data_IF_527083715005
#
_entry.id   IF_527083715005
#
_cell.length_a   1.000
_cell.length_b   1.000
_cell.length_c   1.000
_cell.angle_alpha   90.00
_cell.angle_beta   90.00
_cell.angle_gamma   90.00
#
_symmetry.space_group_name_H-M   'P 1'
#
loop_
_entity.id
_entity.type
_entity.pdbx_description
1 polymer ?
#
# COMPACT_ATOMS: atom_id res chain seq x y z
N UNK A 1 10.77 -25.77 32.95
CA UNK A 1 10.71 -24.52 32.44
C UNK A 1 12.53 -23.81 32.79
N UNK A 2 12.64 -23.61 33.61
CA UNK A 2 14.00 -22.84 34.00
C UNK A 2 15.49 -23.65 33.36
N UNK A 3 15.44 -24.55 32.82
CA UNK A 3 16.66 -25.80 32.17
C UNK A 3 16.92 -25.67 30.22
N UNK A 4 15.59 -24.84 30.12
CA UNK A 4 15.49 -25.11 28.77
C UNK A 4 15.89 -23.94 28.42
N UNK A 5 15.82 -22.63 29.42
CA UNK A 5 16.66 -20.78 28.96
C UNK A 5 17.79 -20.94 29.30
N UNK A 6 18.51 -21.63 29.96
CA UNK A 6 19.82 -22.28 30.17
C UNK A 6 20.53 -22.62 28.65
N UNK A 7 20.00 -23.50 28.56
CA UNK A 7 20.63 -24.01 27.49
C UNK A 7 20.90 -23.83 26.13
N UNK A 8 22.38 -23.65 25.33
CA UNK A 8 22.54 -22.99 24.51
C UNK A 8 21.55 -23.34 23.09
N UNK A 9 21.32 -24.36 22.44
CA UNK A 9 20.02 -25.04 21.97
C UNK A 9 18.60 -23.87 22.05
N UNK A 10 18.09 -24.24 23.96
CA UNK A 10 17.11 -23.49 24.09
C UNK A 10 16.89 -21.81 23.38
N UNK A 11 17.93 -21.01 24.25
CA UNK A 11 18.06 -19.80 23.45
C UNK A 11 18.00 -19.22 22.40
N UNK A 12 18.86 -20.31 21.21
CA UNK A 12 18.21 -19.92 19.77
C UNK A 12 17.00 -20.67 19.19
N UNK A 13 16.50 -21.44 19.75
CA UNK A 13 15.50 -21.75 19.27
C UNK A 13 13.81 -20.76 20.05
N UNK A 14 13.65 -19.87 21.29
CA UNK A 14 13.29 -18.81 21.72
C UNK A 14 13.67 -17.87 20.91
N UNK A 15 14.75 -17.58 20.40
CA UNK A 15 15.41 -16.07 19.14
C UNK A 15 14.17 -16.37 18.10
N UNK A 16 14.62 -17.45 17.60
CA UNK A 16 13.96 -17.80 16.40
C UNK A 16 12.40 -17.55 16.21
N UNK A 17 11.81 -18.10 17.96
CA UNK A 17 9.62 -17.97 17.95
C UNK A 17 9.33 -16.42 18.16
N UNK A 18 10.57 -15.55 18.52
CA UNK A 18 10.13 -14.24 19.43
C UNK A 18 10.47 -13.73 18.04
N UNK A 19 11.19 -13.78 16.82
CA UNK A 19 12.19 -12.86 15.84
C UNK A 19 10.50 -13.46 14.86
N UNK A 20 9.95 -14.47 14.67
CA UNK A 20 8.55 -14.89 14.04
C UNK A 20 7.45 -14.19 14.76
N UNK A 21 7.11 -14.14 15.58
CA UNK A 21 6.29 -13.55 16.67
C UNK A 21 5.99 -12.53 16.46
N UNK A 22 7.32 -10.93 16.63
CA UNK A 22 7.41 -9.87 16.21
C UNK A 22 7.47 -9.77 14.48
N UNK A 23 7.56 -10.69 13.52
CA UNK A 23 7.55 -10.73 12.46
C UNK A 23 5.82 -10.64 11.84
N UNK A 24 4.86 -11.22 12.29
CA UNK A 24 3.23 -11.39 12.42
C UNK A 24 3.03 -9.71 12.91
N UNK A 25 3.50 -9.35 14.05
CA UNK A 25 2.71 -8.43 14.09
C UNK A 25 2.86 -7.24 13.21
N UNK A 26 3.93 -6.90 12.21
CA UNK A 26 4.27 -6.05 11.57
C UNK A 26 3.44 -6.35 10.08
N UNK A 27 3.00 -7.57 9.74
CA UNK A 27 2.10 -7.99 8.79
C UNK A 27 0.72 -7.46 8.75
N UNK A 28 0.17 -6.34 8.29
CA UNK A 28 -0.67 -5.49 8.10
C UNK A 28 -1.82 -6.93 8.14
N UNK A 29 -2.74 -7.04 8.61
CA UNK A 29 -4.56 -7.44 8.40
C UNK A 29 -5.31 -6.91 7.60
N UNK A 30 -5.16 -6.72 6.47
CA UNK A 30 -5.48 -6.64 5.37
C UNK A 30 -6.74 -7.14 5.32
N UNK A 31 -8.05 -7.21 6.10
CA UNK A 31 -9.34 -7.65 5.49
C UNK A 31 -9.96 -7.46 4.11
N UNK A 32 -9.25 -8.00 2.99
CA UNK A 32 -9.87 -7.30 1.82
C UNK A 32 -8.89 -6.37 0.82
N UNK A 33 -8.80 -6.29 -0.28
CA UNK A 33 -8.70 -4.86 -0.56
C UNK A 33 -8.97 -3.36 -0.30
N UNK A 34 -9.20 -4.00 0.98
CA UNK A 34 -9.27 -2.47 1.70
C UNK A 34 -7.81 -1.81 2.29
N UNK A 35 -6.68 -2.54 2.06
CA UNK A 35 -5.24 -1.48 2.26
C UNK A 35 -4.38 -1.03 1.45
N UNK A 36 -4.78 -1.51 -0.15
CA UNK A 36 -4.58 -0.69 -0.81
C UNK A 36 -5.44 0.74 -1.47
N UNK A 37 -5.74 2.07 -0.44
CA UNK A 37 -6.58 2.89 -1.05
C UNK A 37 -5.88 3.80 -2.19
N UNK A 38 -6.53 3.11 -3.18
CA UNK A 38 -6.12 3.68 -4.50
C UNK A 38 -6.86 5.31 -4.92
N UNK A 39 -5.86 6.09 -4.80
CA UNK A 39 -6.61 7.17 -4.53
C UNK A 39 -6.14 8.48 -5.74
N UNK A 40 -6.74 9.35 -6.49
CA UNK A 40 -6.58 9.70 -7.79
C UNK A 40 -5.61 11.27 -7.28
N UNK A 41 -4.49 11.58 -7.98
CA UNK A 41 -4.20 12.85 -7.97
C UNK A 41 -5.10 13.58 -8.07
N UNK A 42 -5.03 14.59 -7.42
CA UNK A 42 -5.79 16.30 -7.25
C UNK A 42 -6.07 16.32 -8.82
N UNK A 43 -7.00 16.99 -9.04
CA UNK A 43 -7.82 17.91 -10.66
C UNK A 43 -6.44 18.49 -11.06
N UNK A 44 -6.32 19.75 -9.51
CA UNK A 44 -5.15 20.76 -9.78
C UNK A 44 -4.12 20.31 -10.31
N UNK A 45 -3.85 19.16 -9.61
CA UNK A 45 -2.39 18.81 -10.24
C UNK A 45 -1.97 18.03 -11.54
N UNK A 46 -3.49 17.92 -12.26
CA UNK A 46 -3.34 17.22 -13.59
C UNK A 46 -3.48 18.39 -14.40
N UNK A 47 -4.15 19.83 -14.14
CA UNK A 47 -4.28 20.67 -15.03
C UNK A 47 -2.58 21.64 -15.09
N UNK A 48 -2.05 21.50 -14.16
CA UNK A 48 -0.68 22.49 -13.94
C UNK A 48 0.23 21.86 -14.13
N UNK A 49 0.33 20.17 -14.85
CA UNK A 49 1.00 19.72 -15.30
C UNK A 49 1.13 19.47 -16.93
N UNK A 50 2.01 19.51 -17.50
CA UNK A 50 1.95 19.28 -19.05
C UNK A 50 2.88 18.22 -18.95
N UNK A 51 2.42 16.90 -19.77
CA UNK A 51 3.23 15.49 -19.92
C UNK A 51 3.37 15.52 -21.65
N UNK A 52 4.91 15.07 -21.34
CA UNK A 52 5.53 14.61 -22.70
C UNK A 52 4.66 13.27 -23.04
N UNK A 53 4.32 12.99 -23.95
CA UNK A 53 4.19 11.76 -24.52
C UNK A 53 4.49 11.84 -25.81
N UNK A 54 4.86 10.32 -26.70
CA UNK A 54 5.62 10.63 -27.83
C UNK A 54 5.88 12.21 -28.47
N UNK A 55 7.18 12.54 -27.61
CA UNK A 55 7.67 14.13 -27.86
C UNK A 55 6.77 15.04 -28.14
N UNK A 56 5.67 15.20 -27.71
CA UNK A 56 4.25 15.88 -28.10
C UNK A 56 4.11 16.25 -25.98
N UNK A 57 3.77 17.25 -26.21
CA UNK A 57 3.48 17.93 -25.00
C UNK A 57 1.62 17.82 -24.66
N UNK A 58 0.88 17.54 -23.77
CA UNK A 58 -0.02 17.25 -23.73
C UNK A 58 -0.63 18.08 -22.48
N UNK A 59 -1.72 18.87 -22.01
CA UNK A 59 -2.08 19.38 -21.04
C UNK A 59 -3.31 18.82 -21.29
N UNK A 60 -3.85 18.07 -19.82
CA UNK A 60 -5.15 17.77 -19.88
C UNK A 60 -6.58 18.52 -18.63
N UNK A 61 -7.34 18.85 -19.34
CA UNK A 61 -8.16 19.36 -19.02
C UNK A 61 -9.60 18.63 -18.69
N UNK A 62 -9.89 18.79 -16.92
CA UNK A 62 -10.73 18.25 -16.37
C UNK A 62 -12.03 18.53 -16.76
N UNK A 63 -12.95 17.45 -17.63
CA UNK A 63 -14.38 17.54 -17.89
C UNK A 63 -15.11 16.81 -17.13
N UNK A 64 -16.19 17.26 -16.18
CA UNK A 64 -17.09 16.73 -15.36
C UNK A 64 -17.58 15.57 -16.37
N UNK A 65 -18.21 14.41 -16.03
CA UNK A 65 -18.14 13.14 -17.02
C UNK A 65 -19.34 12.26 -15.61
N UNK A 66 -20.76 12.00 -16.52
CA UNK A 66 -21.87 11.00 -15.25
C UNK A 66 -20.78 9.68 -15.28
N UNK A 67 -21.22 9.45 -14.13
CA UNK A 67 -19.91 8.09 -13.35
C UNK A 67 -20.86 6.90 -14.10
N UNK A 68 -19.86 6.39 -14.75
CA UNK A 68 -19.96 5.15 -15.91
C UNK A 68 -19.98 3.84 -14.72
N UNK A 69 -20.89 2.99 -14.66
CA UNK A 69 -21.20 2.09 -13.75
C UNK A 69 -20.38 0.97 -14.32
N UNK A 70 -19.63 0.73 -15.21
CA UNK A 70 -18.88 0.18 -15.96
C UNK A 70 -17.25 0.32 -15.32
N UNK A 71 -16.97 1.15 -15.25
CA UNK A 71 -15.23 1.92 -14.64
C UNK A 71 -15.46 1.89 -13.11
N UNK A 72 -14.58 1.42 -12.91
CA UNK A 72 -14.06 1.83 -11.11
C UNK A 72 -13.86 3.32 -10.73
N UNK A 73 -14.82 3.52 -9.80
CA UNK A 73 -14.45 4.96 -9.37
C UNK A 73 -13.61 4.62 -8.75
N UNK A 74 -12.44 5.86 -8.13
CA UNK A 74 -11.93 6.43 -7.06
C UNK A 74 -12.14 7.44 -6.38
N UNK A 75 -11.86 8.22 -5.07
CA UNK A 75 -11.94 9.07 -4.88
C UNK A 75 -10.48 9.76 -4.81
N UNK A 76 -10.41 11.22 -5.09
CA UNK A 76 -9.61 11.89 -5.22
C UNK A 76 -8.72 12.29 -3.84
N UNK A 77 -7.85 12.48 -4.07
CA UNK A 77 -6.70 12.41 -2.43
C UNK A 77 -6.39 13.44 -2.16
#
# INVERSE_FOLDING_TARGET
MRAFLKSKYGKFILAIILGFGLSTLFRKTCKDKKCMKFTGPTLKEIQEKTYEYDKKCYQFETKTASCNPVKRIVSFA
#
